data_IF_554365795178
#
_entry.id   IF_554365795178
#
_cell.length_a   1.000
_cell.length_b   1.000
_cell.length_c   1.000
_cell.angle_alpha   90.00
_cell.angle_beta   90.00
_cell.angle_gamma   90.00
#
_symmetry.space_group_name_H-M   'P 1'
#
loop_
_entity.id
_entity.type
_entity.pdbx_description
1 polymer ?
#
# COMPACT_ATOMS: atom_id res chain seq x y z
N UNK A 1 40.15 24.72 -23.15
CA UNK A 1 39.28 24.93 -22.06
C UNK A 1 38.41 24.08 -22.05
N UNK A 2 38.37 22.44 -21.73
CA UNK A 2 36.79 22.02 -21.21
C UNK A 2 36.14 22.31 -20.06
N UNK A 3 34.99 22.95 -20.33
CA UNK A 3 33.89 22.84 -19.69
C UNK A 3 33.34 21.81 -19.19
N UNK A 4 33.99 21.33 -17.54
CA UNK A 4 33.33 20.37 -16.80
C UNK A 4 32.23 20.65 -16.19
N UNK A 5 31.33 19.88 -17.09
CA UNK A 5 29.61 20.19 -16.41
C UNK A 5 29.84 19.53 -15.08
N UNK A 6 29.41 19.92 -13.98
CA UNK A 6 29.93 20.11 -12.86
C UNK A 6 27.95 19.21 -12.53
N UNK A 7 27.66 18.33 -12.01
CA UNK A 7 26.07 17.70 -12.01
C UNK A 7 25.90 18.60 -10.94
N UNK A 8 25.03 19.35 -11.25
CA UNK A 8 24.35 20.52 -9.89
C UNK A 8 23.63 19.93 -8.94
N UNK A 9 23.31 18.50 -9.43
CA UNK A 9 21.98 18.15 -8.78
C UNK A 9 23.01 17.12 -7.54
N UNK A 10 23.76 16.89 -7.66
CA UNK A 10 24.91 15.56 -6.90
C UNK A 10 25.08 17.16 -5.44
N UNK A 11 25.68 18.18 -6.48
CA UNK A 11 25.84 19.37 -5.01
C UNK A 11 24.72 19.93 -4.37
N UNK A 12 23.44 20.17 -4.87
CA UNK A 12 22.12 20.49 -4.31
C UNK A 12 21.91 20.43 -3.15
N UNK A 13 22.29 19.24 -2.35
CA UNK A 13 21.70 18.68 -1.31
C UNK A 13 20.46 17.59 -0.89
N UNK A 14 19.88 17.47 -2.20
CA UNK A 14 18.46 17.00 -2.83
C UNK A 14 18.42 15.75 -2.83
N UNK A 15 17.85 14.93 -1.86
CA UNK A 15 17.75 14.02 -1.96
C UNK A 15 15.97 12.88 -2.71
N UNK A 16 16.41 12.61 -3.79
CA UNK A 16 15.48 11.75 -4.60
C UNK A 16 14.47 10.60 -3.74
N UNK A 17 13.36 10.51 -3.73
CA UNK A 17 12.81 9.58 -3.25
C UNK A 17 11.94 9.03 -4.68
N UNK A 18 12.04 7.91 -5.26
CA UNK A 18 11.05 7.17 -5.76
C UNK A 18 10.15 5.99 -5.34
N UNK A 19 8.93 6.21 -5.54
CA UNK A 19 8.14 5.37 -4.37
C UNK A 19 7.78 4.11 -5.16
N UNK A 20 7.90 4.14 -6.29
CA UNK A 20 8.41 2.72 -6.78
C UNK A 20 9.46 1.45 -6.01
N UNK A 21 10.11 2.20 -5.49
CA UNK A 21 11.17 1.36 -4.53
C UNK A 21 10.65 0.60 -3.54
N UNK A 22 9.36 1.84 -2.96
CA UNK A 22 8.45 0.71 -2.06
C UNK A 22 7.18 0.21 -2.04
N UNK A 23 6.84 -0.16 -3.68
CA UNK A 23 6.05 -0.77 -3.71
C UNK A 23 6.11 -2.40 -3.80
N UNK A 24 5.27 -2.63 -2.74
CA UNK A 24 4.73 -4.02 -2.16
C UNK A 24 4.67 -5.14 -3.34
N UNK A 25 5.51 -6.01 -3.69
CA UNK A 25 5.29 -6.76 -5.28
C UNK A 25 3.99 -7.99 -4.53
N UNK A 26 3.11 -8.76 -5.35
CA UNK A 26 2.46 -9.60 -5.05
C UNK A 26 1.26 -9.78 -5.88
N UNK A 27 0.34 -10.96 -6.20
CA UNK A 27 -0.41 -10.75 -6.77
C UNK A 27 -1.83 -10.87 -5.68
N UNK A 28 -2.62 -9.66 -5.59
CA UNK A 28 -3.88 -9.36 -5.31
C UNK A 28 -4.75 -10.00 -5.49
N UNK A 29 -5.31 -10.27 -4.50
CA UNK A 29 -6.97 -11.80 -4.78
C UNK A 29 -7.89 -11.05 -3.66
N UNK A 30 -9.53 -11.26 -3.65
CA UNK A 30 -10.51 -10.53 -3.11
C UNK A 30 -11.22 -12.45 -3.07
N UNK A 31 -11.17 -12.16 -1.61
CA UNK A 31 -12.27 -13.48 -1.10
C UNK A 31 -13.36 -12.67 -0.65
N UNK A 32 -13.96 -12.90 -1.90
CA UNK A 32 -15.99 -12.15 -1.78
C UNK A 32 -16.77 -12.91 -1.26
N UNK A 33 -17.00 -12.46 0.22
CA UNK A 33 -18.03 -13.48 0.88
C UNK A 33 -19.35 -14.35 0.56
N UNK A 34 -19.99 -13.22 -0.52
CA UNK A 34 -20.96 -13.76 -1.35
C UNK A 34 -21.20 -15.29 -1.64
N UNK A 35 -19.92 -15.06 -1.98
CA UNK A 35 -19.41 -16.63 -2.44
C UNK A 35 -19.93 -18.00 -2.00
N UNK A 36 -19.90 -17.90 -0.34
CA UNK A 36 -19.87 -18.21 0.64
C UNK A 36 -21.77 -18.31 0.96
N UNK A 37 -22.16 -17.76 0.49
CA UNK A 37 -23.89 -17.69 0.71
C UNK A 37 -24.86 -18.58 0.51
N UNK A 38 -25.86 -19.04 0.98
CA UNK A 38 -26.84 -20.42 0.66
C UNK A 38 -27.34 -19.68 -0.80
N UNK A 39 -28.37 -20.01 -1.43
CA UNK A 39 -28.90 -20.26 -2.53
C UNK A 39 -30.16 -18.80 -2.33
N UNK A 40 -30.04 -18.82 -1.06
CA UNK A 40 -31.57 -17.54 -0.90
C UNK A 40 -30.41 -16.22 -0.18
N UNK A 41 -29.77 -16.16 -0.46
CA UNK A 41 -29.16 -14.76 -0.03
C UNK A 41 -28.41 -15.20 1.21
N UNK A 42 -28.48 -15.90 2.34
CA UNK A 42 -28.46 -15.62 3.55
C UNK A 42 -26.92 -16.52 4.20
N UNK A 43 -26.14 -16.36 4.65
CA UNK A 43 -24.79 -17.16 5.34
C UNK A 43 -25.30 -17.99 6.67
N UNK A 44 -25.20 -19.15 6.37
CA UNK A 44 -25.98 -20.22 7.31
C UNK A 44 -24.48 -20.67 7.88
N UNK A 45 -24.45 -20.77 9.20
CA UNK A 45 -22.92 -21.31 10.13
C UNK A 45 -22.34 -22.79 9.78
N UNK A 46 -23.15 -23.64 9.21
CA UNK A 46 -22.96 -24.92 9.12
C UNK A 46 -22.87 -25.26 7.32
N UNK A 47 -23.58 -24.41 6.70
CA UNK A 47 -22.90 -24.46 5.38
C UNK A 47 -21.90 -23.86 5.11
N UNK A 48 -21.54 -22.64 5.47
CA UNK A 48 -20.17 -21.68 5.11
C UNK A 48 -18.88 -22.79 6.13
N UNK A 49 -18.89 -23.12 7.05
CA UNK A 49 -17.93 -24.67 7.62
C UNK A 49 -18.25 -25.03 6.71
N UNK A 50 -18.96 -25.71 5.81
CA UNK A 50 -18.01 -26.84 4.99
C UNK A 50 -18.03 -26.35 3.55
N UNK A 51 -18.06 -25.05 3.09
CA UNK A 51 -17.80 -24.35 1.91
C UNK A 51 -16.04 -24.28 2.18
N UNK A 52 -16.09 -23.58 3.80
CA UNK A 52 -14.29 -23.18 3.46
C UNK A 52 -13.63 -24.56 4.18
N UNK A 53 -14.08 -26.11 4.53
CA UNK A 53 -13.15 -27.07 4.30
C UNK A 53 -13.30 -27.78 2.57
N UNK A 54 -14.30 -27.29 2.20
CA UNK A 54 -13.93 -27.69 0.36
C UNK A 54 -13.17 -26.81 -0.60
N UNK A 55 -13.20 -25.24 0.15
CA UNK A 55 -11.92 -24.37 -0.25
C UNK A 55 -10.54 -24.67 -0.48
N UNK A 56 -9.90 -24.95 -1.17
CA UNK A 56 -8.45 -24.50 -1.32
C UNK A 56 -7.52 -23.65 -1.17
N UNK A 57 -7.18 -23.90 0.60
CA UNK A 57 -6.64 -22.37 0.72
C UNK A 57 -5.00 -22.15 -0.02
N UNK A 58 -4.63 -23.33 -0.32
CA UNK A 58 -3.01 -22.92 -1.18
C UNK A 58 -3.18 -22.29 -2.40
N UNK A 59 -4.64 -21.74 -3.27
CA UNK A 59 -4.65 -20.85 -3.74
C UNK A 59 -3.71 -19.53 -3.44
N UNK A 60 -4.01 -19.50 -2.48
CA UNK A 60 -3.59 -17.96 -1.67
C UNK A 60 -2.30 -17.83 -1.37
N UNK A 61 -1.20 -18.92 -1.52
CA UNK A 61 -0.06 -18.59 -0.89
C UNK A 61 0.72 -17.59 -1.67
N UNK A 62 1.46 -17.26 -0.78
CA UNK A 62 2.03 -15.99 -0.96
C UNK A 62 1.27 -14.64 -1.79
N UNK A 63 0.03 -14.37 -1.52
CA UNK A 63 -0.72 -13.71 -2.43
C UNK A 63 -1.13 -12.48 -0.90
N UNK A 64 -1.35 -11.50 -1.93
CA UNK A 64 -1.65 -10.29 -0.86
C UNK A 64 -3.52 -10.26 -1.36
N UNK A 65 -4.02 -10.69 0.27
CA UNK A 65 -5.34 -10.99 0.03
C UNK A 65 -6.47 -10.41 0.56
N UNK A 66 -7.53 -9.65 0.09
CA UNK A 66 -8.32 -8.68 0.57
C UNK A 66 -9.65 -9.66 0.83
N UNK A 67 -10.33 -9.32 2.16
CA UNK A 67 -11.73 -10.15 2.48
C UNK A 67 -12.58 -8.73 2.40
N UNK A 68 -13.86 -9.21 1.22
CA UNK A 68 -14.93 -8.21 1.07
C UNK A 68 -16.14 -9.03 1.40
N UNK A 69 -17.12 -8.01 1.17
CA UNK A 69 -18.62 -8.99 0.58
C UNK A 69 -19.53 -7.96 -0.15
N UNK A 70 -19.16 -8.23 -1.84
CA UNK A 70 -20.01 -7.25 -2.40
C UNK A 70 -21.32 -7.03 -2.69
N UNK A 71 -21.87 -7.76 -1.66
CA UNK A 71 -23.46 -7.66 -1.47
C UNK A 71 -24.06 -6.67 -0.25
N UNK A 72 -25.11 -6.04 -0.78
CA UNK A 72 -25.44 -5.25 0.59
C UNK A 72 -26.20 -6.20 1.73
N UNK A 73 -25.67 -7.39 2.10
CA UNK A 73 -25.96 -8.79 3.62
C UNK A 73 -25.59 -8.17 4.83
N UNK A 74 -26.15 -8.88 5.74
CA UNK A 74 -25.24 -8.92 6.61
C UNK A 74 -24.95 -9.81 7.07
N UNK A 75 -23.30 -9.24 7.25
CA UNK A 75 -22.92 -10.84 7.54
C UNK A 75 -22.25 -10.95 9.18
N UNK A 76 -21.84 -11.90 9.74
CA UNK A 76 -22.30 -11.97 11.12
C UNK A 76 -20.61 -12.02 10.82
N UNK A 77 -19.87 -11.30 11.79
CA UNK A 77 -18.04 -11.08 12.39
C UNK A 77 -17.43 -12.45 12.35
N UNK A 78 -18.09 -13.34 12.54
CA UNK A 78 -17.66 -15.03 13.08
C UNK A 78 -17.46 -15.00 11.75
N UNK A 79 -18.05 -14.79 10.74
CA UNK A 79 -17.43 -15.36 9.36
C UNK A 79 -16.08 -14.83 8.61
N UNK A 80 -16.43 -13.73 9.10
CA UNK A 80 -14.31 -12.87 8.79
C UNK A 80 -13.37 -13.49 9.43
N UNK A 81 -13.42 -13.87 10.95
CA UNK A 81 -12.73 -14.75 11.66
C UNK A 81 -12.22 -15.76 11.07
N UNK A 82 -13.67 -16.74 10.74
CA UNK A 82 -13.50 -17.87 10.41
C UNK A 82 -11.81 -17.96 8.84
N UNK A 83 -12.77 -16.99 7.84
CA UNK A 83 -11.90 -17.02 6.74
C UNK A 83 -10.53 -16.87 7.17
N UNK A 84 -10.14 -16.00 7.92
CA UNK A 84 -8.91 -15.43 8.23
C UNK A 84 -8.02 -16.17 8.78
N UNK A 85 -8.91 -17.09 9.91
CA UNK A 85 -8.24 -18.34 10.31
C UNK A 85 -7.43 -19.45 9.52
N UNK A 86 -8.49 -19.46 8.23
CA UNK A 86 -7.64 -20.31 7.17
C UNK A 86 -6.87 -20.10 6.42
N UNK A 87 -6.13 -18.90 6.29
CA UNK A 87 -5.54 -17.89 5.70
C UNK A 87 -4.31 -17.49 6.68
N UNK A 88 -4.66 -17.81 7.69
CA UNK A 88 -3.04 -17.57 8.52
C UNK A 88 -1.99 -18.75 8.32
N UNK A 89 -1.11 -18.31 7.29
CA UNK A 89 -0.10 -18.78 6.81
C UNK A 89 -0.19 -19.10 5.81
N UNK A 90 -0.98 -18.71 5.04
CA UNK A 90 -1.25 -19.24 3.56
C UNK A 90 -1.12 -18.11 3.15
N UNK A 91 -0.86 -17.07 3.32
CA UNK A 91 -1.01 -15.72 2.08
C UNK A 91 0.03 -14.69 2.59
N UNK A 92 0.15 -14.41 2.15
CA UNK A 92 1.40 -12.92 2.45
C UNK A 92 1.09 -11.34 3.14
N UNK A 93 0.10 -11.44 2.79
CA UNK A 93 -1.10 -10.54 3.56
C UNK A 93 -2.20 -10.30 3.70
N UNK A 94 -3.05 -10.12 4.80
CA UNK A 94 -4.36 -10.45 4.78
C UNK A 94 -4.94 -9.51 5.26
N UNK A 95 -6.34 -8.62 4.34
CA UNK A 95 -6.95 -7.52 4.14
C UNK A 95 -8.08 -7.20 4.37
N UNK A 96 -8.63 -6.57 5.61
CA UNK A 96 -10.40 -6.68 5.55
C UNK A 96 -10.58 -5.02 4.55
N UNK A 97 -11.60 -5.41 3.82
CA UNK A 97 -12.02 -4.48 2.90
C UNK A 97 -11.39 -4.74 1.27
N UNK A 98 -11.98 -4.13 0.29
CA UNK A 98 -12.12 -4.39 -1.06
C UNK A 98 -10.39 -3.79 -1.89
N UNK A 99 -9.76 -3.77 -2.97
CA UNK A 99 -9.10 -3.83 -3.41
C UNK A 99 -8.17 -2.59 -3.22
N UNK A 100 -8.93 -1.03 -3.26
CA UNK A 100 -8.36 -0.50 -3.31
C UNK A 100 -7.75 0.12 -1.90
N UNK A 101 -8.95 -0.30 -0.86
CA UNK A 101 -8.26 -0.42 0.92
C UNK A 101 -6.92 -0.84 1.04
N UNK A 102 -6.86 -2.21 0.32
CA UNK A 102 -6.12 -3.42 -0.10
C UNK A 102 -4.25 -2.71 -0.41
N UNK A 103 -4.52 -1.57 -1.73
CA UNK A 103 -3.43 -1.07 -1.92
C UNK A 103 -3.00 0.18 -1.01
N UNK A 104 -3.82 0.55 -0.55
CA UNK A 104 -3.80 1.83 0.60
C UNK A 104 -2.86 1.17 2.15
N UNK A 105 -3.50 -0.16 2.14
CA UNK A 105 -2.39 -0.09 2.78
C UNK A 105 -1.12 -0.89 2.37
N UNK A 106 -1.06 -1.75 1.57
CA UNK A 106 0.15 -1.93 0.86
C UNK A 106 0.94 -0.51 0.62
N UNK A 107 0.63 0.61 0.40
CA UNK A 107 1.34 1.70 0.46
C UNK A 107 1.92 1.84 1.67
N UNK A 108 1.25 2.11 2.73
CA UNK A 108 1.63 1.82 4.13
C UNK A 108 2.85 1.22 4.49
N UNK A 109 2.53 -0.29 4.32
CA UNK A 109 3.77 -1.21 4.93
C UNK A 109 4.72 -1.33 3.52
N UNK A 110 4.56 -0.67 2.58
CA UNK A 110 5.97 -0.47 1.72
C UNK A 110 6.73 0.67 2.03
N UNK A 111 5.87 1.89 2.97
CA UNK A 111 6.68 2.53 3.46
C UNK A 111 7.50 2.65 5.32
N UNK A 112 7.15 1.77 5.57
CA UNK A 112 7.39 1.36 6.85
C UNK A 112 9.34 0.76 6.82
N UNK A 113 9.65 0.85 5.23
CA UNK A 113 11.22 0.73 5.66
C UNK A 113 11.92 1.69 5.41
N UNK A 114 10.95 2.83 5.13
CA UNK A 114 11.93 4.44 5.25
C UNK A 114 11.84 4.57 6.77
N UNK A 115 13.36 5.04 7.10
CA UNK A 115 13.53 6.15 8.23
C UNK A 115 13.44 7.37 7.77
N UNK A 116 12.33 8.00 8.63
CA UNK A 116 12.44 9.53 8.47
C UNK A 116 13.30 10.82 9.14
N UNK A 117 14.07 10.10 10.04
CA UNK A 117 15.13 10.77 10.97
C UNK A 117 16.71 10.87 9.63
N UNK A 118 16.21 9.94 8.51
CA UNK A 118 17.37 10.02 7.71
C UNK A 118 17.51 11.23 6.77
N UNK A 119 16.31 11.94 6.46
CA UNK A 119 16.13 12.77 6.02
C UNK A 119 15.36 13.84 6.98
N UNK A 120 15.98 14.29 7.89
CA UNK A 120 16.35 15.21 8.79
C UNK A 120 16.70 16.24 8.27
N UNK A 121 16.45 17.31 8.14
CA UNK A 121 16.46 19.05 7.43
C UNK A 121 17.04 19.12 5.73
N UNK A 122 16.84 17.96 5.41
CA UNK A 122 16.94 17.96 3.83
C UNK A 122 15.59 18.26 2.95
N UNK A 123 15.98 18.37 1.82
CA UNK A 123 15.46 19.06 0.82
C UNK A 123 15.17 17.45 0.07
N UNK A 124 13.77 17.57 0.01
CA UNK A 124 13.39 16.22 -0.82
C UNK A 124 12.68 16.35 -2.07
N UNK A 125 12.50 15.56 -3.26
CA UNK A 125 12.08 15.48 -4.54
C UNK A 125 11.11 13.86 -4.47
N UNK A 126 9.81 14.02 -4.24
CA UNK A 126 9.00 12.40 -4.26
C UNK A 126 8.42 12.51 -5.61
N UNK A 127 9.30 11.38 -6.40
CA UNK A 127 8.76 11.11 -7.49
C UNK A 127 8.27 9.33 -7.33
N UNK A 128 7.14 9.05 -8.70
CA UNK A 128 6.59 7.78 -8.55
C UNK A 128 6.02 7.73 -10.11
N UNK A 129 6.59 7.74 -11.26
CA UNK A 129 6.53 8.03 -12.43
C UNK A 129 7.01 6.56 -13.26
N UNK A 130 6.91 6.09 -12.58
CA UNK A 130 7.54 4.27 -13.14
C UNK A 130 6.23 3.54 -13.60
N UNK A 131 6.79 2.45 -14.16
CA UNK A 131 6.27 1.60 -14.92
C UNK A 131 4.63 0.84 -13.84
N UNK A 132 4.78 1.20 -12.60
CA UNK A 132 3.74 0.84 -12.15
C UNK A 132 2.29 1.71 -11.34
N UNK A 133 1.02 1.28 -11.70
CA UNK A 133 0.14 2.25 -10.93
C UNK A 133 0.97 2.34 -9.42
N UNK A 134 1.03 3.16 -9.04
CA UNK A 134 1.20 3.70 -7.52
C UNK A 134 -0.33 4.40 -6.90
N UNK A 135 -0.84 3.90 -5.76
CA UNK A 135 -1.94 4.24 -4.82
C UNK A 135 -1.79 5.70 -4.37
N UNK A 136 -2.42 6.54 -4.84
CA UNK A 136 -2.53 8.28 -4.30
C UNK A 136 -2.82 7.81 -2.83
N UNK A 137 -2.70 7.01 -2.27
CA UNK A 137 -2.34 7.07 -0.91
C UNK A 137 -1.23 6.95 -0.55
N UNK A 138 -0.28 6.01 -1.31
CA UNK A 138 1.67 6.53 -1.09
C UNK A 138 1.79 7.94 -1.01
N UNK A 139 1.51 9.08 -1.86
CA UNK A 139 1.84 10.11 -1.84
C UNK A 139 1.51 10.70 -0.18
N UNK A 140 0.15 10.59 -0.02
CA UNK A 140 -0.35 10.83 1.42
C UNK A 140 0.75 10.56 2.29
N UNK A 141 1.08 9.51 2.51
CA UNK A 141 1.55 8.86 3.90
C UNK A 141 3.04 8.99 3.61
N UNK A 142 3.93 8.95 2.59
CA UNK A 142 4.87 9.66 2.35
C UNK A 142 5.35 11.26 2.77
N UNK A 143 3.97 11.88 2.74
CA UNK A 143 4.07 13.34 3.04
C UNK A 143 4.41 13.47 4.39
N UNK A 144 3.12 12.51 5.21
CA UNK A 144 3.40 12.62 6.78
C UNK A 144 4.29 12.02 7.05
N UNK A 145 5.21 10.54 6.89
CA UNK A 145 6.30 10.68 7.14
C UNK A 145 7.56 11.75 7.21
N UNK A 146 7.64 12.22 5.90
CA UNK A 146 8.44 13.28 6.30
C UNK A 146 8.21 14.56 5.92
N UNK A 147 6.90 15.12 6.55
CA UNK A 147 6.97 16.47 6.39
C UNK A 147 7.25 17.22 8.11
N UNK A 148 7.68 16.43 9.10
CA UNK A 148 7.70 16.68 10.62
C UNK A 148 9.65 16.67 10.44
N UNK A 149 10.22 16.15 9.59
CA UNK A 149 11.81 15.91 9.86
C UNK A 149 12.12 16.73 8.86
N UNK A 150 11.76 16.79 7.69
CA UNK A 150 12.16 17.64 6.18
C UNK A 150 12.44 19.28 6.25
N UNK A 151 13.30 19.71 5.14
CA UNK A 151 13.23 20.96 5.28
C UNK A 151 12.55 21.14 4.46
N UNK A 152 12.48 20.35 3.09
CA UNK A 152 11.33 20.97 1.76
C UNK A 152 10.84 19.33 1.60
N UNK A 153 9.84 19.41 0.84
CA UNK A 153 9.43 18.92 0.05
C UNK A 153 9.14 19.01 -1.40
N UNK A 154 9.52 18.12 -2.82
CA UNK A 154 8.56 18.71 -3.26
C UNK A 154 8.34 17.81 -4.38
N UNK A 155 7.64 17.57 -5.33
CA UNK A 155 6.90 16.17 -6.14
C UNK A 155 7.22 16.72 -7.29
N UNK A 156 7.93 15.63 -8.27
CA UNK A 156 7.95 15.59 -9.57
C UNK A 156 9.68 15.36 -9.71
N UNK A 157 10.30 15.44 -11.05
CA UNK A 157 11.31 15.51 -11.35
C UNK A 157 12.15 16.96 -11.30
N UNK A 158 13.85 16.60 -10.98
CA UNK A 158 14.54 17.53 -10.47
C UNK A 158 14.43 18.94 -11.58
N UNK A 159 14.37 18.62 -12.83
CA UNK A 159 13.84 20.15 -13.69
C UNK A 159 12.70 20.59 -13.27
N UNK A 160 11.56 19.96 -13.36
CA UNK A 160 10.20 20.35 -13.31
C UNK A 160 9.25 19.78 -11.83
N UNK A 161 9.49 20.75 -10.82
CA UNK A 161 9.09 19.84 -9.32
C UNK A 161 7.99 21.35 -8.83
N UNK A 162 6.86 20.56 -8.41
CA UNK A 162 5.76 20.97 -7.59
C UNK A 162 6.35 21.36 -6.26
N UNK A 163 6.18 22.38 -5.48
CA UNK A 163 6.73 22.32 -3.88
C UNK A 163 5.62 21.71 -3.24
N UNK A 164 5.23 21.02 -2.00
CA UNK A 164 4.61 20.92 -1.47
C UNK A 164 4.47 21.20 -0.11
N UNK A 165 5.76 21.06 0.37
CA UNK A 165 6.07 21.86 1.76
C UNK A 165 7.34 22.28 1.87
N UNK A 166 7.61 23.35 2.57
CA UNK A 166 8.55 24.36 3.54
C UNK A 166 8.62 24.46 4.61
N UNK A 167 9.48 24.70 5.19
CA UNK A 167 9.92 24.86 6.70
C UNK A 167 10.32 26.00 6.71
N UNK A 168 9.36 26.63 7.70
CA UNK A 168 9.54 28.53 7.88
C UNK A 168 10.78 28.53 8.72
N UNK A 169 11.89 29.14 8.11
CA UNK A 169 12.82 29.75 9.01
C UNK A 169 12.75 30.65 9.86
N UNK A 170 12.51 29.98 11.33
CA UNK A 170 12.13 31.31 12.37
C UNK A 170 13.46 32.05 12.41
#
# INVERSE_FOLDING_TARGET
MADTIENKVTNSGLININLDNFYVRGERVIIDLISFFSSDGILREKEFRTKLQETDWSAFDNKLVAIDCSADAIVPLWAYMLIASHLEGNCSLLHYGNLESLESTLSKKGLEKLEPDEYKDKRIIVNGCGQRPLHESAFVEITKLLQPVAKSIMFGEACSTVPIFKKKTT
#
